data_IF_074498068339
#
_entry.id   IF_074498068339
#
_cell.length_a   1.000
_cell.length_b   1.000
_cell.length_c   1.000
_cell.angle_alpha   90.00
_cell.angle_beta   90.00
_cell.angle_gamma   90.00
#
_symmetry.space_group_name_H-M   'P 1'
#
loop_
_entity.id
_entity.type
_entity.pdbx_description
1 polymer ?
#
# COMPACT_ATOMS: atom_id res chain seq x y z
N UNK A 1 -0.78 25.35 21.93
CA UNK A 1 -0.40 24.20 21.53
C UNK A 1 0.62 23.83 21.95
N UNK A 2 1.25 22.79 22.49
CA UNK A 2 2.23 22.66 22.65
C UNK A 2 2.98 21.97 21.65
N UNK A 3 4.51 22.27 21.02
CA UNK A 3 4.90 21.45 19.67
C UNK A 3 4.69 20.12 19.62
N UNK A 4 5.03 19.39 18.58
CA UNK A 4 5.31 17.99 18.56
C UNK A 4 6.14 17.40 19.09
N UNK A 5 7.52 17.90 18.78
CA UNK A 5 8.80 17.52 19.25
C UNK A 5 9.38 18.90 19.57
N UNK A 6 10.42 18.99 20.26
CA UNK A 6 11.52 19.78 20.10
C UNK A 6 12.51 19.95 19.04
N UNK A 7 12.64 20.99 18.81
CA UNK A 7 13.25 21.03 17.36
C UNK A 7 15.03 21.04 17.24
N UNK A 8 15.65 21.35 18.65
CA UNK A 8 16.92 20.76 18.40
C UNK A 8 17.31 19.66 19.23
N UNK A 9 16.54 19.26 19.55
CA UNK A 9 17.20 17.84 19.77
C UNK A 9 16.56 16.98 18.29
N UNK A 10 15.73 17.30 17.73
CA UNK A 10 15.13 16.80 16.68
C UNK A 10 16.73 16.96 15.55
N UNK A 11 17.10 18.27 15.36
CA UNK A 11 18.26 18.89 14.72
C UNK A 11 19.45 18.01 15.09
N UNK A 12 19.92 17.97 16.07
CA UNK A 12 20.58 17.03 16.86
C UNK A 12 20.59 15.44 16.71
N UNK A 13 19.59 14.65 16.78
CA UNK A 13 19.10 13.34 16.32
C UNK A 13 19.61 13.08 14.95
N UNK A 14 18.60 14.11 14.08
CA UNK A 14 19.12 13.67 12.56
C UNK A 14 20.39 13.77 12.25
N UNK A 15 21.06 14.72 12.52
CA UNK A 15 22.35 15.43 12.24
C UNK A 15 23.94 14.27 12.66
N UNK A 16 22.82 13.29 13.80
CA UNK A 16 23.64 12.38 13.94
C UNK A 16 23.51 10.71 13.13
N UNK A 17 22.26 10.87 12.66
CA UNK A 17 21.51 9.74 12.09
C UNK A 17 22.47 9.81 10.47
N UNK A 18 21.87 10.98 9.47
CA UNK A 18 22.43 11.55 8.26
C UNK A 18 24.05 11.87 8.17
N UNK A 19 24.35 12.62 9.33
CA UNK A 19 26.07 13.62 9.13
C UNK A 19 25.65 14.14 7.98
N UNK A 20 24.28 15.04 8.11
CA UNK A 20 24.27 16.43 7.38
C UNK A 20 23.94 17.49 8.72
N UNK A 21 24.51 18.58 8.34
CA UNK A 21 24.10 19.13 9.70
C UNK A 21 22.94 20.31 9.77
N UNK A 22 22.33 19.95 10.92
CA UNK A 22 21.12 20.40 10.64
C UNK A 22 20.82 21.14 12.31
N UNK A 23 20.01 22.36 12.65
CA UNK A 23 19.53 23.40 13.71
C UNK A 23 18.50 23.12 13.59
N UNK A 24 18.09 24.06 14.86
CA UNK A 24 16.78 23.71 15.44
C UNK A 24 15.71 24.63 14.22
N UNK A 25 16.57 25.39 13.81
CA UNK A 25 15.72 26.42 12.96
C UNK A 25 15.69 26.14 11.20
N UNK A 26 16.63 25.10 11.28
CA UNK A 26 17.14 24.85 9.73
C UNK A 26 16.96 23.00 9.62
N UNK A 27 15.53 22.52 10.08
CA UNK A 27 15.13 21.28 10.05
C UNK A 27 15.13 21.08 8.13
N UNK A 28 15.06 19.93 7.77
CA UNK A 28 14.86 19.45 6.54
C UNK A 28 13.24 19.36 6.46
N UNK A 29 12.48 19.90 5.22
CA UNK A 29 11.21 19.72 5.00
C UNK A 29 10.53 18.05 4.86
N UNK A 30 9.72 17.60 6.09
CA UNK A 30 9.27 16.33 5.51
C UNK A 30 7.99 16.10 5.67
N UNK A 31 7.36 15.36 5.16
CA UNK A 31 5.98 14.61 5.35
C UNK A 31 5.61 13.97 6.66
N UNK A 32 4.73 13.71 7.36
CA UNK A 32 4.90 12.62 8.50
C UNK A 32 3.70 12.23 8.36
N UNK A 33 3.41 10.87 9.09
CA UNK A 33 2.21 10.11 9.27
C UNK A 33 1.96 9.78 10.77
N UNK A 34 1.35 9.26 11.21
CA UNK A 34 0.90 9.09 12.65
C UNK A 34 0.77 7.78 12.41
N UNK A 35 1.14 6.64 13.27
CA UNK A 35 1.50 5.64 13.66
C UNK A 35 1.19 5.11 14.69
N UNK A 36 0.96 4.17 14.73
CA UNK A 36 0.57 3.03 16.44
C UNK A 36 -0.04 3.58 17.62
N UNK A 37 -1.11 3.92 17.04
CA UNK A 37 -2.61 4.60 17.11
C UNK A 37 -2.04 6.24 17.85
N UNK A 38 -1.34 6.54 17.34
CA UNK A 38 -0.84 8.20 17.33
C UNK A 38 -0.37 8.59 18.25
N UNK A 39 0.45 7.52 18.59
CA UNK A 39 1.69 7.47 19.74
C UNK A 39 3.24 7.93 19.47
N UNK A 40 3.31 7.33 17.87
CA UNK A 40 4.15 7.87 17.17
C UNK A 40 4.15 8.64 15.44
N UNK A 41 4.96 9.25 14.87
CA UNK A 41 5.45 9.70 13.81
C UNK A 41 6.17 9.12 13.02
N UNK A 42 6.05 8.63 11.68
CA UNK A 42 6.61 8.08 10.89
C UNK A 42 7.18 9.19 9.76
N UNK A 43 8.12 9.46 9.61
CA UNK A 43 8.80 10.33 8.18
C UNK A 43 9.69 9.71 7.52
N UNK A 44 10.42 10.55 6.00
CA UNK A 44 11.60 10.15 5.78
C UNK A 44 12.45 11.82 5.65
N UNK A 45 13.44 11.40 6.08
CA UNK A 45 14.66 12.22 5.27
C UNK A 45 15.55 11.63 4.39
N UNK A 46 16.04 13.28 3.19
CA UNK A 46 16.71 12.52 2.16
C UNK A 46 18.32 13.26 2.38
N UNK A 47 19.29 12.20 2.77
CA UNK A 47 20.78 13.15 3.21
C UNK A 47 21.44 13.63 1.75
N UNK A 48 22.51 13.85 1.93
CA UNK A 48 23.42 14.77 0.80
C UNK A 48 24.41 13.21 0.46
N UNK A 49 24.40 12.63 1.53
CA UNK A 49 25.57 11.17 1.39
C UNK A 49 25.00 10.77 -0.04
N UNK A 50 25.42 10.26 -1.02
CA UNK A 50 25.38 9.72 -2.12
C UNK A 50 25.83 8.14 -2.11
N UNK A 51 24.65 7.41 -2.41
CA UNK A 51 24.30 6.16 -2.54
C UNK A 51 24.68 5.45 -4.01
N UNK A 52 24.92 4.11 -4.25
CA UNK A 52 24.28 3.47 -5.23
C UNK A 52 22.95 3.72 -5.25
N UNK A 53 22.19 3.68 -6.39
CA UNK A 53 21.32 2.98 -6.62
C UNK A 53 20.80 1.51 -6.29
N UNK A 54 20.01 1.10 -5.78
CA UNK A 54 19.76 -0.42 -5.29
C UNK A 54 18.48 -0.63 -6.94
N UNK A 55 18.31 -0.09 -7.83
CA UNK A 55 17.53 -0.30 -9.07
C UNK A 55 18.53 -0.61 -9.74
N UNK A 56 18.49 -1.90 -10.23
CA UNK A 56 18.94 -2.98 -11.17
C UNK A 56 18.98 -2.54 -12.47
N UNK A 57 18.25 -1.45 -12.94
CA UNK A 57 17.93 -0.89 -14.12
C UNK A 57 18.94 0.49 -14.01
N UNK A 58 18.97 0.88 -12.88
CA UNK A 58 19.61 1.84 -13.00
C UNK A 58 21.38 1.80 -11.73
N UNK A 59 21.61 0.62 -12.06
CA UNK A 59 23.10 0.32 -11.65
C UNK A 59 24.04 1.40 -11.26
N UNK A 60 24.27 2.36 -12.64
CA UNK A 60 25.43 2.99 -12.82
C UNK A 60 24.89 4.93 -12.37
N UNK A 61 23.95 4.48 -11.32
CA UNK A 61 23.40 6.18 -11.09
C UNK A 61 23.41 5.86 -9.72
N UNK A 62 24.43 7.51 -8.95
CA UNK A 62 24.47 7.72 -7.80
C UNK A 62 23.40 8.29 -7.29
N UNK A 63 22.47 7.90 -6.21
CA UNK A 63 20.99 8.85 -5.68
C UNK A 63 21.23 9.42 -3.85
N UNK A 64 20.85 10.64 -3.92
CA UNK A 64 20.77 10.55 -2.38
C UNK A 64 20.23 9.68 -1.51
N UNK A 65 20.83 9.54 -0.27
CA UNK A 65 20.67 8.03 0.23
C UNK A 65 19.32 8.58 1.36
N UNK A 66 18.17 7.88 1.71
CA UNK A 66 17.04 8.60 2.37
C UNK A 66 17.27 7.44 3.75
N UNK A 67 16.95 8.03 4.66
CA UNK A 67 16.70 7.75 5.52
C UNK A 67 14.76 7.52 6.51
N UNK A 68 14.45 6.36 6.73
CA UNK A 68 13.36 6.17 7.32
C UNK A 68 13.14 6.30 8.59
N UNK A 69 12.69 6.89 9.60
CA UNK A 69 12.83 7.40 10.71
C UNK A 69 11.39 7.49 11.42
N UNK A 70 10.95 6.60 12.91
CA UNK A 70 10.47 6.67 13.60
C UNK A 70 10.64 7.49 14.78
N UNK A 71 9.61 8.62 15.19
CA UNK A 71 9.31 9.63 16.39
C UNK A 71 8.33 9.08 17.39
N UNK A 72 8.95 9.02 18.63
CA UNK A 72 7.84 8.11 19.11
C UNK A 72 7.02 9.67 20.53
N UNK A 73 5.94 9.97 20.23
CA UNK A 73 5.78 11.23 20.67
C UNK A 73 6.43 10.98 22.41
N UNK A 74 7.29 12.40 22.63
CA UNK A 74 7.65 12.67 24.10
C UNK A 74 8.66 11.88 24.50
N UNK A 75 8.95 10.80 23.48
CA UNK A 75 10.17 9.82 23.39
C UNK A 75 12.02 10.93 23.10
N UNK A 76 12.53 10.28 23.56
CA UNK A 76 14.46 10.93 23.56
C UNK A 76 14.99 10.24 22.68
N UNK A 77 14.87 10.03 21.54
CA UNK A 77 15.07 9.66 19.98
C UNK A 77 14.94 9.55 18.80
N UNK A 78 15.36 9.36 18.05
CA UNK A 78 14.64 8.93 16.67
C UNK A 78 15.50 7.08 16.19
N UNK A 79 14.18 6.10 15.95
CA UNK A 79 14.77 5.09 15.15
C UNK A 79 14.98 5.23 13.94
N UNK A 80 15.95 5.29 13.63
CA UNK A 80 16.17 4.13 12.24
C UNK A 80 15.31 3.34 11.92
N UNK A 81 14.43 2.93 11.33
CA UNK A 81 13.55 1.70 10.40
C UNK A 81 14.03 1.65 9.10
N UNK A 82 14.74 0.29 9.48
CA UNK A 82 15.17 0.00 8.11
C UNK A 82 14.40 -0.73 7.48
N UNK A 83 13.92 0.46 6.58
CA UNK A 83 13.18 0.53 5.21
C UNK A 83 13.83 -1.06 4.27
N UNK A 84 14.26 -2.13 5.25
CA UNK A 84 14.20 -3.36 4.23
C UNK A 84 12.61 -2.93 3.90
N UNK A 85 12.20 -2.78 2.40
CA UNK A 85 11.00 -3.25 1.98
C UNK A 85 10.37 -4.12 2.58
N UNK A 86 9.53 -4.17 3.63
CA UNK A 86 8.98 -5.36 3.85
C UNK A 86 8.70 -5.87 2.07
N UNK A 87 9.40 -6.90 1.66
CA UNK A 87 9.11 -7.60 0.28
C UNK A 87 8.19 -7.36 0.25
N UNK A 88 6.77 -6.52 -0.47
CA UNK A 88 5.79 -6.00 -0.59
C UNK A 88 5.50 -7.41 -0.78
N UNK A 89 4.72 -7.81 -0.23
CA UNK A 89 4.21 -9.08 -0.16
C UNK A 89 3.57 -9.24 -1.02
N UNK A 90 3.76 -10.01 -2.33
CA UNK A 90 3.38 -9.61 -3.36
C UNK A 90 2.11 -9.35 -3.43
N UNK A 91 1.16 -8.18 -3.13
CA UNK A 91 0.41 -8.15 -2.74
C UNK A 91 -0.35 -7.82 -4.20
N UNK A 92 -1.26 -8.82 -4.95
CA UNK A 92 -1.80 -9.28 -5.86
C UNK A 92 -2.70 -7.91 -6.26
N UNK A 93 -1.89 -7.02 -7.26
CA UNK A 93 -2.82 -5.89 -7.25
C UNK A 93 -4.34 -5.64 -7.52
N UNK A 94 -5.38 -6.65 -7.85
CA UNK A 94 -6.24 -7.39 -7.55
C UNK A 94 -6.82 -7.00 -6.20
N UNK A 95 -6.47 -7.56 -5.04
CA UNK A 95 -6.64 -7.97 -3.79
C UNK A 95 -7.04 -6.55 -3.16
N UNK A 96 -8.55 -6.41 -2.68
CA UNK A 96 -9.02 -5.37 -1.28
C UNK A 96 -8.81 -6.15 -0.29
N UNK A 97 -8.20 -6.00 0.29
CA UNK A 97 -8.10 -6.76 2.05
C UNK A 97 -8.70 -5.56 3.39
N UNK A 98 -9.45 -6.65 3.58
CA UNK A 98 -10.13 -6.01 5.00
C UNK A 98 -8.71 -5.43 5.60
N UNK A 99 -8.74 -4.42 6.79
CA UNK A 99 -8.15 -3.92 7.59
C UNK A 99 -7.75 -4.72 8.71
N UNK A 100 -8.43 -5.51 9.02
CA UNK A 100 -8.47 -6.74 9.85
C UNK A 100 -7.46 -8.33 9.45
N UNK A 101 -7.15 -7.98 7.79
CA UNK A 101 -6.51 -9.10 7.11
C UNK A 101 -7.00 -10.40 6.99
N UNK A 102 -8.29 -10.79 7.76
CA UNK A 102 -9.46 -11.79 7.40
C UNK A 102 -9.88 -12.00 6.28
N UNK A 103 -10.17 -11.27 5.62
CA UNK A 103 -11.08 -11.49 3.55
C UNK A 103 -10.42 -10.50 2.68
N UNK A 104 -10.08 -10.92 2.00
CA UNK A 104 -10.11 -10.59 0.90
C UNK A 104 -10.96 -9.91 -0.66
N UNK A 105 -11.37 -9.12 -0.97
CA UNK A 105 -12.12 -9.07 -2.09
C UNK A 105 -11.56 -8.83 -3.00
N UNK A 106 -12.51 -9.50 -4.46
CA UNK A 106 -12.14 -8.73 -6.08
C UNK A 106 -12.97 -9.10 -6.75
N UNK A 107 -13.12 -8.45 -8.10
CA UNK A 107 -14.02 -8.91 -9.20
C UNK A 107 -13.54 -10.66 -10.04
N UNK A 108 -14.30 -11.02 -10.39
CA UNK A 108 -14.30 -12.20 -11.18
C UNK A 108 -15.41 -12.34 -11.82
N UNK A 109 -15.71 -12.97 -13.56
CA UNK A 109 -16.86 -12.78 -14.27
C UNK A 109 -17.45 -11.56 -13.91
N UNK A 110 -17.38 -10.53 -13.66
CA UNK A 110 -18.42 -9.33 -13.57
C UNK A 110 -19.03 -8.85 -11.79
N UNK A 111 -18.38 -10.30 -11.64
CA UNK A 111 -19.50 -10.78 -10.07
C UNK A 111 -17.88 -9.83 -8.66
N UNK A 112 -18.58 -9.77 -7.52
CA UNK A 112 -17.93 -9.92 -6.52
C UNK A 112 -17.78 -10.93 -5.98
N UNK A 113 -16.24 -11.60 -5.32
CA UNK A 113 -15.62 -12.58 -5.00
C UNK A 113 -15.22 -11.99 -3.42
N UNK A 114 -15.19 -13.14 -2.78
CA UNK A 114 -14.03 -13.04 -1.58
C UNK A 114 -13.57 -14.30 -1.58
N UNK A 115 -12.21 -14.48 -0.58
CA UNK A 115 -11.47 -15.20 0.03
C UNK A 115 -11.08 -14.76 1.29
N UNK A 116 -10.71 -15.91 2.68
CA UNK A 116 -10.46 -15.71 3.59
C UNK A 116 -8.89 -15.14 3.32
N UNK A 117 -7.92 -15.36 4.38
CA UNK A 117 -6.59 -14.99 4.39
C UNK A 117 -5.90 -16.33 3.95
N UNK A 118 -6.39 -17.53 4.27
CA UNK A 118 -5.48 -18.90 3.59
C UNK A 118 -5.63 -18.94 2.16
N UNK A 119 -7.26 -18.87 1.90
CA UNK A 119 -6.60 -19.12 0.13
C UNK A 119 -6.34 -17.98 -0.43
N UNK A 120 -6.17 -16.85 0.33
CA UNK A 120 -5.06 -15.87 -0.59
C UNK A 120 -3.93 -15.82 -0.41
N UNK A 121 -3.39 -16.75 0.63
CA UNK A 121 -2.05 -16.90 0.67
C UNK A 121 -1.30 -18.03 -0.48
N UNK A 122 -3.03 -18.96 -0.44
CA UNK A 122 -1.86 -19.79 -1.60
C UNK A 122 -2.64 -19.27 -2.82
N UNK A 123 -3.47 -18.14 -3.46
CA UNK A 123 -3.15 -17.50 -4.34
C UNK A 123 -2.26 -16.58 -5.02
N UNK A 124 -1.21 -15.91 -3.66
CA UNK A 124 -0.18 -15.17 -3.59
C UNK A 124 1.23 -16.14 -4.25
N UNK A 125 0.91 -17.78 -3.99
CA UNK A 125 2.24 -18.50 -4.50
C UNK A 125 1.80 -19.10 -5.73
N UNK A 126 0.63 -19.14 -5.49
CA UNK A 126 0.33 -19.86 -6.99
C UNK A 126 -1.33 -18.93 -7.59
N UNK A 127 -1.07 -18.35 -8.83
CA UNK A 127 -3.11 -18.34 -9.13
C UNK A 127 -3.78 -19.10 -9.18
N UNK A 128 -3.39 -19.99 -9.73
CA UNK A 128 -3.66 -21.39 -10.87
C UNK A 128 -4.12 -22.29 -9.64
N UNK A 129 -4.02 -22.48 -8.29
CA UNK A 129 -3.74 -23.53 -7.53
C UNK A 129 -5.28 -23.95 -7.20
N UNK A 130 -5.66 -24.70 -7.58
CA UNK A 130 -7.13 -25.40 -7.79
C UNK A 130 -7.83 -25.80 -6.67
N UNK A 131 -6.81 -25.41 -4.91
CA UNK A 131 -7.88 -26.03 -4.05
C UNK A 131 -7.94 -24.47 -3.47
N UNK A 132 -8.05 -23.60 -3.96
CA UNK A 132 -8.49 -22.49 -3.59
C UNK A 132 -9.73 -22.11 -3.62
N UNK A 133 -10.15 -21.96 -2.51
CA UNK A 133 -11.84 -21.69 -2.48
C UNK A 133 -11.89 -20.33 -2.47
N UNK A 134 -13.22 -19.66 -3.73
CA UNK A 134 -13.21 -18.93 -3.77
C UNK A 134 -14.90 -18.22 -3.96
N UNK A 135 -16.03 -17.86 -3.37
CA UNK A 135 -17.24 -17.28 -2.96
C UNK A 135 -17.74 -16.34 -3.40
N UNK A 136 -18.90 -16.63 -4.25
CA UNK A 136 -19.32 -15.55 -5.01
C UNK A 136 -20.03 -15.01 -4.23
N UNK A 137 -20.09 -13.26 -4.12
CA UNK A 137 -20.68 -12.66 -3.41
C UNK A 137 -22.05 -12.03 -3.89
N UNK A 138 -22.05 -11.62 -5.61
CA UNK A 138 -23.33 -10.73 -6.35
C UNK A 138 -23.38 -11.82 -7.45
N UNK A 139 -24.30 -12.07 -7.97
CA UNK A 139 -24.51 -12.90 -9.56
C UNK A 139 -24.95 -12.09 -10.56
N UNK A 140 -25.23 -10.45 -10.14
CA UNK A 140 -25.76 -9.60 -10.97
C UNK A 140 -24.75 -8.91 -12.40
N UNK A 141 -23.60 -9.16 -11.95
CA UNK A 141 -22.66 -8.34 -12.79
C UNK A 141 -22.60 -9.43 -14.02
N UNK A 142 -22.44 -8.15 -15.18
CA UNK A 142 -22.38 -8.92 -16.54
C UNK A 142 -21.61 -7.86 -17.27
N UNK A 143 -21.38 -8.09 -18.21
CA UNK A 143 -20.27 -7.55 -19.42
C UNK A 143 -20.62 -5.61 -19.52
N UNK A 144 -19.94 -4.62 -19.14
CA UNK A 144 -20.35 -3.50 -19.78
C UNK A 144 -21.43 -2.87 -18.09
N UNK A 145 -21.64 -3.75 -17.50
CA UNK A 145 -22.19 -4.03 -16.03
C UNK A 145 -22.14 -4.76 -15.07
N UNK A 146 -21.25 -4.03 -14.19
CA UNK A 146 -20.52 -5.24 -13.64
C UNK A 146 -19.37 -4.56 -12.22
N UNK A 147 -18.93 -5.50 -11.35
CA UNK A 147 -17.78 -4.91 -10.36
C UNK A 147 -16.62 -5.05 -10.93
N UNK A 148 -15.73 -4.25 -10.51
CA UNK A 148 -14.17 -4.40 -10.86
C UNK A 148 -13.60 -3.61 -11.58
N UNK A 149 -12.71 -3.67 -12.48
CA UNK A 149 -11.69 -2.93 -13.12
C UNK A 149 -11.67 -3.20 -14.75
N UNK A 150 -12.87 -3.95 -15.17
CA UNK A 150 -13.03 -4.53 -16.48
C UNK A 150 -13.13 -3.64 -17.05
N UNK A 151 -12.47 -2.97 -18.19
CA UNK A 151 -12.70 -2.56 -19.15
C UNK A 151 -11.88 -1.04 -19.39
N UNK A 152 -11.20 -0.89 -18.97
CA UNK A 152 -10.14 -0.09 -18.69
C UNK A 152 -8.97 -0.27 -19.80
N UNK A 153 -8.81 0.44 -20.46
CA UNK A 153 -7.90 -0.02 -21.62
C UNK A 153 -7.81 -1.54 -22.64
N UNK A 154 -9.12 -2.00 -22.39
CA UNK A 154 -9.45 -3.64 -22.69
C UNK A 154 -10.48 -3.36 -23.84
N UNK A 155 -9.98 -3.94 -24.68
CA UNK A 155 -11.19 -4.35 -25.78
C UNK A 155 -12.71 -5.42 -25.63
N UNK A 156 -13.43 -6.25 -26.28
CA UNK A 156 -14.80 -6.49 -25.67
C UNK A 156 -13.51 -8.18 -25.73
N UNK A 157 -12.69 -8.38 -26.50
CA UNK A 157 -12.29 -9.69 -27.04
C UNK A 157 -11.79 -10.25 -25.58
N UNK A 158 -10.76 -9.19 -25.08
CA UNK A 158 -9.76 -9.08 -24.25
C UNK A 158 -10.53 -9.04 -22.60
N UNK A 159 -11.39 -8.85 -22.96
CA UNK A 159 -12.24 -8.89 -21.55
C UNK A 159 -13.25 -10.41 -21.33
N UNK A 160 -13.46 -10.81 -22.71
CA UNK A 160 -14.00 -12.04 -22.41
C UNK A 160 -12.74 -13.04 -22.26
N UNK A 161 -11.56 -13.15 -23.05
CA UNK A 161 -10.71 -13.32 -22.54
C UNK A 161 -10.27 -14.01 -21.02
N UNK A 162 -10.38 -12.75 -20.73
CA UNK A 162 -9.71 -12.52 -19.07
C UNK A 162 -11.05 -12.74 -18.41
N UNK A 163 -12.30 -12.31 -18.74
CA UNK A 163 -13.07 -13.14 -17.58
C UNK A 163 -13.16 -13.68 -16.47
N UNK A 164 -12.33 -14.84 -16.81
CA UNK A 164 -11.73 -15.64 -15.42
C UNK A 164 -10.81 -15.22 -14.49
N UNK A 165 -10.31 -14.19 -14.92
CA UNK A 165 -9.02 -13.99 -13.81
C UNK A 165 -9.34 -12.74 -12.87
N UNK A 166 -8.74 -12.69 -11.95
CA UNK A 166 -8.77 -11.78 -10.36
C UNK A 166 -8.78 -10.30 -10.74
N UNK A 167 -9.72 -9.45 -10.61
CA UNK A 167 -9.52 -7.55 -11.22
C UNK A 167 -9.35 -7.28 -9.75
N UNK A 168 -9.11 -6.16 -9.94
CA UNK A 168 -9.79 -5.26 -8.61
C UNK A 168 -10.95 -4.79 -8.71
N UNK A 169 -11.43 -4.69 -7.20
CA UNK A 169 -12.67 -3.63 -7.17
C UNK A 169 -12.47 -2.54 -6.47
N UNK A 170 -12.93 -1.61 -7.08
CA UNK A 170 -13.20 -0.19 -6.64
C UNK A 170 -14.13 -0.03 -5.36
N UNK A 171 -12.88 0.43 -3.77
CA UNK A 171 -14.07 0.22 -2.83
C UNK A 171 -13.14 0.05 -1.68
N UNK A 172 -13.90 0.56 -0.62
CA UNK A 172 -13.32 0.81 0.66
C UNK A 172 -13.75 0.23 1.91
N UNK A 173 -13.07 -0.47 2.91
CA UNK A 173 -13.43 -1.23 3.79
C UNK A 173 -13.67 0.60 4.95
N UNK A 174 -14.89 -0.15 5.94
CA UNK A 174 -15.13 0.69 7.36
C UNK A 174 -13.70 0.03 7.96
N UNK A 175 -12.92 0.75 8.92
CA UNK A 175 -12.19 0.54 9.82
C UNK A 175 -12.39 -0.86 11.02
N UNK A 176 -13.42 -1.10 11.02
CA UNK A 176 -13.91 -2.28 11.96
C UNK A 176 -13.91 -3.49 10.73
N UNK A 177 -13.80 -3.44 9.90
CA UNK A 177 -13.61 -4.47 8.54
C UNK A 177 -14.99 -4.76 8.25
N UNK A 178 -16.13 -4.60 9.13
CA UNK A 178 -17.61 -5.08 9.09
C UNK A 178 -18.22 -4.32 7.80
N UNK A 179 -17.51 -3.41 6.99
CA UNK A 179 -18.80 -2.64 5.70
C UNK A 179 -17.67 -2.27 4.94
N UNK A 180 -18.34 -2.95 3.85
CA UNK A 180 -17.24 -2.33 2.47
C UNK A 180 -18.39 -1.78 1.60
N UNK A 181 -17.58 -0.45 0.93
CA UNK A 181 -18.73 0.54 0.11
C UNK A 181 -18.05 0.09 -1.57
N UNK A 182 -18.54 0.32 -2.44
CA UNK A 182 -18.05 -0.34 -3.84
C UNK A 182 -19.02 0.49 -4.95
N UNK A 183 -18.02 0.70 -5.80
CA UNK A 183 -18.88 0.60 -7.23
C UNK A 183 -19.15 -0.29 -8.08
N UNK A 184 -20.21 0.01 -8.24
CA UNK A 184 -21.04 -0.75 -9.86
C UNK A 184 -21.01 -0.22 -10.66
N UNK A 185 -20.30 -0.48 -11.87
CA UNK A 185 -20.06 0.17 -13.20
C UNK A 185 -20.99 -0.23 -13.94
N UNK A 186 -21.67 0.79 -14.62
CA UNK A 186 -23.10 0.53 -15.94
C UNK A 186 -22.40 1.22 -17.05
N UNK A 187 -21.93 0.77 -17.97
CA UNK A 187 -21.47 1.30 -19.45
C UNK A 187 -22.24 0.88 -20.42
N UNK A 188 -23.42 0.32 -20.23
CA UNK A 188 -24.23 -0.30 -21.07
C UNK A 188 -25.29 0.49 -22.28
N UNK A 189 -24.59 1.79 -21.80
CA UNK A 189 -25.59 3.20 -22.34
C UNK A 189 -24.38 3.56 -23.12
N UNK A 190 -23.35 3.51 -23.61
CA UNK A 190 -22.00 4.25 -23.93
C UNK A 190 -21.72 3.73 -25.06
#
# INVERSE_FOLDING_TARGET
KSPLFDNDKMAAWLTEITKDPYDGQHLPKFSFKFVKNETAIRFRVTSNEMVKSKDTLKKSKKEKKVYFLEYKLGGNGLTVINNEKKKEENWKKWANISPDSTIVLYSKKFNLYWMDKENFLKAVKDEKDSTIVENQWTKDGVQHNGYGGYGYGMDNEDIEKKKNDRFPVRGYWSSDSKKFVFVKTDRTKI
#
